data_IF_016450548107
#
_entry.id   IF_016450548107
#
_cell.length_a   1.000
_cell.length_b   1.000
_cell.length_c   1.000
_cell.angle_alpha   90.00
_cell.angle_beta   90.00
_cell.angle_gamma   90.00
#
_symmetry.space_group_name_H-M   'P 1'
#
loop_
_entity.id
_entity.type
_entity.pdbx_description
1 polymer ?
#
# COMPACT_ATOMS: atom_id res chain seq x y z
N UNK A 1 -12.09 3.53 -31.84
CA UNK A 1 -11.26 3.51 -30.78
C UNK A 1 -10.25 3.04 -30.43
N UNK A 2 -9.19 2.63 -29.95
CA UNK A 2 -8.41 2.13 -29.47
C UNK A 2 -8.79 1.46 -28.60
N UNK A 3 -9.46 -0.16 -28.15
CA UNK A 3 -9.61 -0.90 -27.08
C UNK A 3 -8.34 -1.01 -26.57
N UNK A 4 -8.12 -1.36 -24.58
CA UNK A 4 -7.15 -1.62 -24.04
C UNK A 4 -6.76 -3.03 -24.30
N UNK A 5 -5.16 -3.10 -23.72
CA UNK A 5 -5.09 -4.06 -24.18
C UNK A 5 -4.33 -5.33 -23.30
N UNK A 6 -5.14 -5.37 -22.12
CA UNK A 6 -5.02 -5.93 -20.99
C UNK A 6 -3.78 -6.93 -20.58
N UNK A 7 -3.28 -7.30 -19.59
CA UNK A 7 -2.19 -8.18 -19.40
C UNK A 7 -3.04 -9.60 -19.50
N UNK A 8 -1.82 -10.40 -20.29
CA UNK A 8 -2.55 -12.07 -20.58
C UNK A 8 -2.22 -12.79 -19.09
N UNK A 9 -2.68 -13.71 -19.04
CA UNK A 9 -2.31 -15.24 -18.04
C UNK A 9 -0.66 -14.88 -17.86
N UNK A 10 -0.11 -15.56 -18.55
CA UNK A 10 1.32 -15.43 -18.67
C UNK A 10 2.01 -13.93 -18.21
N UNK A 11 1.33 -12.72 -18.75
CA UNK A 11 2.53 -11.61 -18.85
C UNK A 11 2.40 -11.12 -17.05
N UNK A 12 0.80 -11.80 -16.91
CA UNK A 12 0.77 -10.96 -15.23
C UNK A 12 1.43 -12.23 -13.94
N UNK A 13 1.77 -13.50 -14.56
CA UNK A 13 2.74 -14.44 -13.56
C UNK A 13 4.18 -13.54 -13.79
N UNK A 14 4.51 -12.94 -14.91
CA UNK A 14 5.86 -12.57 -14.86
C UNK A 14 6.02 -11.29 -14.37
N UNK A 15 5.18 -10.46 -14.41
CA UNK A 15 4.83 -9.00 -13.67
C UNK A 15 5.33 -9.48 -11.92
N UNK A 16 4.18 -10.32 -11.48
CA UNK A 16 4.18 -10.66 -10.24
C UNK A 16 5.74 -11.40 -10.00
N UNK A 17 6.15 -12.11 -10.45
CA UNK A 17 7.71 -12.81 -10.16
C UNK A 17 8.67 -11.48 -10.30
N UNK A 18 8.12 -10.76 -11.10
CA UNK A 18 9.27 -9.54 -11.02
C UNK A 18 9.29 -8.11 -9.82
N UNK A 19 8.60 -8.87 -9.66
CA UNK A 19 8.32 -7.56 -7.57
C UNK A 19 8.73 -8.27 -6.78
N UNK A 20 9.17 -10.02 -6.37
CA UNK A 20 9.30 -10.25 -5.59
C UNK A 20 11.17 -10.32 -5.38
N UNK A 21 11.46 -10.00 -4.36
CA UNK A 21 13.15 -10.06 -3.73
C UNK A 21 13.31 -10.78 -2.58
N UNK A 22 14.20 -11.63 -2.50
CA UNK A 22 15.31 -12.31 -1.68
C UNK A 22 16.58 -12.45 -2.36
N UNK A 23 17.46 -13.07 -1.16
CA UNK A 23 18.57 -13.23 -1.23
C UNK A 23 19.21 -14.37 -1.85
N UNK A 24 20.11 -14.38 -2.55
CA UNK A 24 20.69 -15.57 -3.63
C UNK A 24 20.74 -17.08 -3.06
N UNK A 25 21.22 -16.67 -1.16
CA UNK A 25 21.62 -17.42 -0.56
C UNK A 25 20.55 -17.91 0.23
N UNK A 26 19.36 -17.75 0.34
CA UNK A 26 17.98 -17.61 1.23
C UNK A 26 17.61 -19.37 0.96
N UNK A 27 18.09 -20.05 2.01
CA UNK A 27 17.21 -21.56 2.20
C UNK A 27 16.01 -21.62 2.36
N UNK A 28 14.68 -21.18 2.61
CA UNK A 28 14.07 -21.04 2.69
C UNK A 28 13.04 -19.63 1.96
N UNK A 29 12.40 -19.63 0.83
CA UNK A 29 12.08 -19.08 0.03
C UNK A 29 10.68 -18.15 0.05
N UNK A 30 10.47 -17.34 -0.28
CA UNK A 30 9.14 -16.65 -0.06
C UNK A 30 7.88 -17.85 -0.94
N UNK A 31 6.89 -18.03 -0.30
CA UNK A 31 5.53 -18.59 -0.86
C UNK A 31 5.54 -18.37 -2.03
N UNK A 32 5.04 -16.80 -2.67
CA UNK A 32 5.27 -15.89 -3.63
C UNK A 32 5.21 -16.30 -4.97
N UNK A 33 6.56 -17.10 -5.37
CA UNK A 33 7.29 -17.97 -6.62
C UNK A 33 6.82 -19.43 -6.23
N UNK A 34 5.95 -19.70 -5.45
CA UNK A 34 5.16 -20.86 -5.70
C UNK A 34 4.17 -21.11 -6.62
N UNK A 35 3.27 -21.96 -6.85
CA UNK A 35 2.44 -22.55 -7.65
C UNK A 35 0.88 -21.59 -7.16
N UNK A 36 1.14 -21.81 -5.37
CA UNK A 36 0.10 -21.26 -4.65
C UNK A 36 -0.02 -20.13 -4.89
N UNK A 37 1.10 -19.61 -4.45
CA UNK A 37 1.31 -18.35 -4.24
C UNK A 37 1.08 -17.17 -5.66
N UNK A 38 1.51 -17.87 -6.46
CA UNK A 38 1.44 -16.76 -7.80
C UNK A 38 -0.11 -16.77 -8.23
N UNK A 39 -0.90 -18.48 -7.55
CA UNK A 39 -2.28 -18.03 -8.22
C UNK A 39 -3.24 -17.12 -7.31
N UNK A 40 -2.85 -17.30 -6.24
CA UNK A 40 -3.67 -16.30 -5.41
C UNK A 40 -2.74 -14.49 -5.44
N UNK A 41 -1.97 -14.55 -5.66
CA UNK A 41 -1.46 -12.60 -6.16
C UNK A 41 -1.81 -12.13 -7.43
N UNK A 42 -1.93 -13.03 -8.10
CA UNK A 42 -2.20 -12.83 -9.96
C UNK A 42 -4.20 -13.01 -9.58
N UNK A 43 -4.41 -13.72 -8.89
CA UNK A 43 -6.15 -13.72 -8.99
C UNK A 43 -6.30 -14.54 -9.59
N UNK A 44 -5.93 -15.83 -10.41
CA UNK A 44 -6.16 -16.95 -11.11
C UNK A 44 -6.59 -18.37 -10.10
N UNK A 45 -7.56 -19.32 -10.75
CA UNK A 45 -6.74 -20.58 -10.19
C UNK A 45 -5.84 -21.17 -10.81
N UNK A 46 -5.21 -21.70 -9.47
CA UNK A 46 -4.32 -22.79 -9.27
C UNK A 46 -3.86 -23.77 -10.46
N UNK A 47 -5.04 -23.76 -11.06
CA UNK A 47 -4.92 -24.88 -12.37
C UNK A 47 -4.73 -24.43 -13.70
N UNK A 48 -4.64 -22.89 -13.94
CA UNK A 48 -3.88 -22.42 -14.98
C UNK A 48 -2.66 -22.15 -14.64
N UNK A 49 -1.75 -21.77 -13.37
CA UNK A 49 -0.62 -21.31 -13.46
C UNK A 49 0.63 -21.97 -14.16
N UNK A 50 0.34 -23.41 -14.31
CA UNK A 50 1.19 -24.27 -14.72
C UNK A 50 1.32 -24.14 -16.34
N UNK A 51 -0.04 -23.67 -16.92
CA UNK A 51 0.03 -23.80 -18.53
C UNK A 51 0.84 -22.48 -18.06
N UNK A 52 0.39 -20.97 -17.93
CA UNK A 52 0.66 -19.97 -18.22
C UNK A 52 2.96 -20.30 -17.74
N UNK A 53 3.09 -20.72 -17.07
CA UNK A 53 4.65 -20.64 -16.38
C UNK A 53 5.40 -21.94 -17.54
N UNK A 54 4.41 -22.66 -18.21
CA UNK A 54 5.36 -23.68 -18.99
C UNK A 54 5.53 -23.03 -20.46
N UNK A 55 4.56 -21.57 -20.77
CA UNK A 55 4.55 -20.96 -21.72
C UNK A 55 5.88 -19.70 -21.38
N UNK A 56 6.32 -19.53 -20.49
CA UNK A 56 6.95 -18.33 -20.21
C UNK A 56 8.25 -19.10 -19.80
N UNK A 57 8.70 -20.60 -19.30
CA UNK A 57 9.43 -21.49 -19.76
C UNK A 57 10.21 -21.50 -20.81
N UNK A 58 9.31 -21.95 -21.85
CA UNK A 58 9.78 -22.40 -23.26
C UNK A 58 9.91 -21.20 -23.69
N UNK A 59 10.12 -19.65 -23.71
CA UNK A 59 10.57 -18.76 -23.92
C UNK A 59 12.34 -18.40 -23.46
N UNK A 60 12.24 -18.74 -22.34
CA UNK A 60 13.37 -18.56 -21.34
C UNK A 60 12.87 -17.46 -19.86
N UNK A 61 11.59 -16.73 -20.25
CA UNK A 61 11.83 -15.50 -19.49
C UNK A 61 11.08 -15.78 -18.02
N UNK A 62 11.18 -17.05 -17.63
CA UNK A 62 11.13 -17.88 -15.81
C UNK A 62 11.61 -19.65 -16.23
N UNK A 63 12.49 -19.15 -15.12
CA UNK A 63 12.96 -20.67 -14.63
C UNK A 63 12.19 -21.83 -13.61
N UNK A 64 12.38 -22.78 -14.17
CA UNK A 64 11.34 -24.01 -12.93
C UNK A 64 12.77 -24.12 -11.65
N UNK A 65 12.50 -24.01 -10.66
CA UNK A 65 13.43 -25.17 -9.15
C UNK A 65 12.73 -25.87 -8.28
N UNK A 66 13.32 -26.37 -7.50
CA UNK A 66 13.00 -26.74 -6.17
C UNK A 66 13.28 -26.35 -5.03
N UNK A 67 12.67 -25.92 -4.36
CA UNK A 67 12.87 -24.89 -2.66
C UNK A 67 11.98 -25.23 -1.68
N UNK A 68 12.41 -25.27 -0.60
CA UNK A 68 11.24 -25.07 0.81
C UNK A 68 11.02 -23.61 0.66
N UNK A 69 9.60 -23.20 1.12
CA UNK A 69 9.21 -21.95 1.01
C UNK A 69 8.63 -21.95 2.32
N UNK A 70 8.53 -20.57 2.75
CA UNK A 70 8.18 -19.86 4.02
C UNK A 70 6.88 -21.30 5.11
N UNK A 71 5.88 -21.07 4.24
CA UNK A 71 4.85 -22.15 4.65
C UNK A 71 5.02 -23.41 3.96
N UNK A 72 6.26 -23.74 3.44
CA UNK A 72 5.84 -25.27 2.98
C UNK A 72 6.91 -25.61 3.52
N UNK A 73 6.26 -27.07 4.24
CA UNK A 73 7.01 -28.35 5.23
C UNK A 73 7.44 -29.46 4.00
N UNK A 74 7.94 -29.06 2.65
CA UNK A 74 8.32 -30.23 2.16
C UNK A 74 8.65 -29.16 0.64
N UNK A 75 9.92 -29.49 0.52
CA UNK A 75 10.88 -28.73 -1.04
C UNK A 75 8.97 -28.69 -2.48
N UNK A 76 9.10 -27.92 -2.87
CA UNK A 76 7.80 -27.82 -3.79
C UNK A 76 8.68 -27.25 -5.11
N UNK A 77 7.81 -27.21 -6.04
CA UNK A 77 8.40 -26.11 -7.47
C UNK A 77 8.27 -25.05 -6.93
N UNK A 78 9.01 -23.99 -7.72
CA UNK A 78 9.06 -22.74 -7.54
C UNK A 78 9.80 -21.91 -9.22
N UNK A 79 9.35 -21.11 -9.09
CA UNK A 79 9.42 -19.96 -10.66
C UNK A 79 10.68 -19.21 -10.44
N UNK A 80 11.23 -18.68 -11.38
CA UNK A 80 11.97 -17.22 -11.26
C UNK A 80 12.16 -16.52 -12.36
N UNK A 81 11.99 -15.73 -12.08
CA UNK A 81 11.67 -14.75 -13.26
C UNK A 81 13.74 -15.03 -14.33
N UNK A 82 14.24 -14.40 -15.22
CA UNK A 82 14.66 -14.77 -15.78
C UNK A 82 15.77 -13.20 -15.90
N UNK A 83 16.74 -12.35 -16.18
CA UNK A 83 16.88 -11.63 -16.63
C UNK A 83 16.52 -11.01 -17.92
N UNK A 84 16.40 -11.80 -19.03
CA UNK A 84 15.25 -12.07 -20.07
C UNK A 84 13.79 -11.65 -19.83
N UNK A 85 13.58 -12.28 -18.68
CA UNK A 85 12.20 -11.96 -17.93
C UNK A 85 12.04 -10.50 -17.59
N UNK A 86 12.84 -10.18 -17.13
CA UNK A 86 13.09 -8.76 -16.83
C UNK A 86 12.93 -7.82 -17.46
N UNK A 87 13.38 -8.02 -18.80
CA UNK A 87 13.77 -7.20 -19.98
C UNK A 87 11.73 -6.96 -20.56
N UNK A 88 11.42 -7.91 -20.76
CA UNK A 88 10.39 -7.90 -21.48
C UNK A 88 9.37 -7.72 -20.30
N UNK A 89 9.54 -7.89 -19.00
CA UNK A 89 8.76 -6.92 -18.05
C UNK A 89 8.60 -5.47 -18.51
N UNK A 90 9.74 -5.37 -18.67
CA UNK A 90 9.92 -3.59 -19.05
C UNK A 90 9.06 -3.40 -20.35
N UNK A 91 9.19 -4.01 -21.10
CA UNK A 91 8.58 -3.58 -22.49
C UNK A 91 7.16 -3.76 -21.98
N UNK A 92 6.65 -5.05 -21.14
CA UNK A 92 5.27 -4.88 -20.81
C UNK A 92 4.42 -3.81 -20.60
N UNK A 93 5.80 -3.30 -19.16
CA UNK A 93 5.14 -2.16 -18.44
C UNK A 93 4.88 -0.84 -19.78
N UNK A 94 6.39 -0.47 -20.57
CA UNK A 94 6.17 0.54 -21.62
C UNK A 94 4.51 0.50 -22.31
N UNK A 95 4.48 -0.79 -22.75
CA UNK A 95 3.45 -1.19 -24.01
C UNK A 95 2.14 -0.62 -22.94
N UNK A 96 2.25 -0.89 -21.50
CA UNK A 96 0.84 -0.30 -20.75
C UNK A 96 0.62 0.88 -20.49
N UNK A 97 1.97 1.58 -20.24
CA UNK A 97 2.09 2.95 -19.68
C UNK A 97 1.48 3.83 -21.47
N UNK A 98 1.87 3.39 -22.53
CA UNK A 98 1.72 3.90 -23.51
C UNK A 98 0.55 3.99 -24.30
N UNK A 99 -0.25 3.15 -24.01
CA UNK A 99 -1.79 2.50 -24.54
C UNK A 99 -2.78 4.32 -23.93
N UNK A 100 -3.20 4.94 -24.71
CA UNK A 100 -4.43 5.77 -24.94
C UNK A 100 -5.81 5.45 -24.69
N UNK A 101 -6.03 5.62 -23.25
CA UNK A 101 -7.64 6.21 -23.26
C UNK A 101 -7.96 7.19 -22.54
N UNK A 102 -9.24 7.26 -22.67
CA UNK A 102 -10.49 7.70 -22.23
C UNK A 102 -10.17 7.70 -20.43
N UNK A 103 -10.10 8.79 -20.04
CA UNK A 103 -10.28 8.82 -18.47
C UNK A 103 -11.43 9.50 -17.77
N UNK A 104 -12.32 8.90 -16.97
CA UNK A 104 -13.72 9.12 -16.38
C UNK A 104 -13.10 10.21 -15.46
N UNK A 105 -13.45 11.22 -14.90
CA UNK A 105 -12.87 11.62 -13.84
C UNK A 105 -14.22 13.21 -12.87
N UNK A 106 -14.81 12.26 -12.02
CA UNK A 106 -15.71 13.24 -11.57
C UNK A 106 -17.21 13.33 -12.54
N UNK A 107 -17.31 12.29 -12.93
CA UNK A 107 -18.08 12.54 -14.30
C UNK A 107 -17.83 13.44 -15.98
N UNK A 108 -16.23 13.43 -15.68
CA UNK A 108 -16.82 14.31 -16.94
C UNK A 108 -15.20 13.28 -17.96
N UNK A 109 -15.46 12.77 -18.84
CA UNK A 109 -15.12 11.87 -19.95
C UNK A 109 -13.68 12.60 -20.48
N UNK A 110 -12.28 12.81 -20.38
CA UNK A 110 -11.21 13.26 -20.50
C UNK A 110 -10.87 12.05 -21.85
N UNK A 111 -10.86 12.46 -23.55
CA UNK A 111 -10.22 11.84 -24.19
C UNK A 111 -9.18 12.02 -24.31
N UNK A 112 -8.04 10.79 -24.25
CA UNK A 112 -6.86 10.57 -25.18
C UNK A 112 -5.37 10.61 -24.37
N UNK A 113 -5.45 10.48 -22.83
CA UNK A 113 -4.39 10.30 -22.41
C UNK A 113 -3.89 8.75 -22.06
N UNK A 114 -2.54 8.91 -22.14
CA UNK A 114 -1.34 7.93 -21.94
C UNK A 114 -1.76 7.49 -21.11
N UNK A 115 -2.10 6.10 -20.16
CA UNK A 115 -1.73 5.70 -18.87
C UNK A 115 -0.62 6.14 -18.02
N UNK A 116 0.45 6.55 -18.73
CA UNK A 116 1.87 6.71 -18.39
C UNK A 116 1.51 8.52 -17.57
N UNK A 117 0.80 8.94 -18.40
CA UNK A 117 0.36 10.37 -18.37
C UNK A 117 -0.59 10.49 -17.20
N UNK A 118 -1.52 9.57 -17.13
CA UNK A 118 -2.50 9.62 -16.00
C UNK A 118 -1.77 9.54 -14.81
N UNK A 119 -0.75 8.65 -14.85
CA UNK A 119 -0.21 8.49 -13.39
C UNK A 119 0.70 9.73 -12.77
N UNK A 120 1.68 10.38 -13.73
CA UNK A 120 2.02 11.63 -13.59
C UNK A 120 0.93 12.46 -13.13
N UNK A 121 -0.15 12.95 -13.72
CA UNK A 121 -0.92 13.73 -13.70
C UNK A 121 -1.73 13.65 -12.23
N UNK A 122 -2.02 12.40 -11.95
CA UNK A 122 -2.65 12.03 -10.21
C UNK A 122 -1.24 11.61 -9.73
N UNK A 123 -0.04 11.52 -9.97
CA UNK A 123 0.99 10.63 -9.02
C UNK A 123 0.71 9.91 -8.17
N UNK A 124 -0.27 8.91 -8.62
CA UNK A 124 -0.63 8.11 -8.27
C UNK A 124 -0.59 6.19 -9.30
N UNK A 125 -0.63 5.11 -8.64
CA UNK A 125 -0.14 3.88 -9.88
C UNK A 125 -1.40 2.89 -10.10
N UNK A 126 -1.53 2.56 -11.37
CA UNK A 126 -2.55 1.98 -12.27
C UNK A 126 -2.77 0.48 -11.46
N UNK A 127 -3.54 0.43 -10.90
CA UNK A 127 -3.27 -1.63 -11.22
C UNK A 127 -3.63 -1.86 -12.73
N UNK A 128 -2.37 -2.39 -12.68
CA UNK A 128 -1.95 -2.98 -14.11
C UNK A 128 -2.76 -4.63 -14.21
N UNK A 129 -2.85 -5.36 -12.84
CA UNK A 129 -3.60 -6.29 -13.10
C UNK A 129 -5.72 -6.44 -13.08
N UNK A 130 -5.76 -4.91 -12.45
CA UNK A 130 -7.55 -4.79 -12.68
C UNK A 130 -8.13 -4.47 -14.35
N UNK A 131 -7.16 -3.78 -14.30
CA UNK A 131 -7.20 -3.58 -16.24
C UNK A 131 -8.47 -4.50 -17.16
N UNK A 132 -9.42 -4.61 -17.16
CA UNK A 132 -10.24 -5.34 -18.11
C UNK A 132 -10.45 -4.71 -19.74
N UNK A 133 -9.84 -5.72 -20.59
CA UNK A 133 -9.95 -5.66 -22.22
C UNK A 133 -11.20 -5.25 -22.93
N UNK A 134 -12.70 -5.11 -22.27
CA UNK A 134 -13.66 -4.54 -22.24
C UNK A 134 -14.03 -3.16 -21.93
N UNK A 135 -13.08 -2.33 -21.19
CA UNK A 135 -13.68 -0.88 -21.05
C UNK A 135 -13.34 -0.08 -22.02
N UNK A 136 -14.43 0.63 -22.00
CA UNK A 136 -14.26 1.80 -23.25
C UNK A 136 -13.83 3.14 -22.16
N UNK A 137 -13.59 3.25 -21.38
CA UNK A 137 -12.78 4.89 -20.48
C UNK A 137 -12.15 3.88 -19.16
N UNK A 138 -11.62 4.47 -18.71
CA UNK A 138 -10.84 4.19 -17.25
C UNK A 138 -11.32 4.86 -16.81
N UNK A 139 -12.73 4.29 -15.61
CA UNK A 139 -12.83 4.93 -14.31
C UNK A 139 -11.88 5.14 -13.13
N UNK A 140 -11.20 6.11 -13.19
CA UNK A 140 -10.21 6.24 -12.07
C UNK A 140 -10.37 6.44 -10.63
N UNK A 141 -12.03 6.74 -10.57
CA UNK A 141 -12.40 6.55 -9.06
C UNK A 141 -12.68 4.53 -8.44
N UNK A 142 -12.29 3.82 -9.49
CA UNK A 142 -12.19 2.45 -9.24
C UNK A 142 -10.74 1.62 -9.64
N UNK A 143 -9.90 2.22 -10.29
CA UNK A 143 -8.86 1.59 -10.70
C UNK A 143 -7.56 2.22 -10.04
N UNK A 144 -7.53 2.87 -9.21
CA UNK A 144 -6.42 2.71 -8.29
C UNK A 144 -6.08 1.53 -7.16
N UNK A 145 -5.48 1.28 -6.76
CA UNK A 145 -5.00 -0.02 -6.35
C UNK A 145 -5.29 0.26 -5.02
N UNK A 146 -6.26 -0.28 -3.96
CA UNK A 146 -6.49 -0.24 -2.83
C UNK A 146 -5.35 -0.06 -1.83
N UNK A 147 -5.44 1.34 -1.44
CA UNK A 147 -4.39 1.79 -0.34
C UNK A 147 -3.62 0.81 0.29
N UNK A 148 -1.97 0.35 0.60
CA UNK A 148 -1.75 0.13 1.65
C UNK A 148 -2.14 0.07 2.44
N UNK A 149 -2.78 -0.98 3.39
CA UNK A 149 -3.40 -0.34 4.90
C UNK A 149 -2.71 -1.92 5.88
N UNK A 150 -1.67 -1.16 6.49
CA UNK A 150 -1.11 -1.57 7.60
C UNK A 150 -1.72 -1.31 8.90
N UNK A 151 -2.96 -2.14 9.45
CA UNK A 151 -3.75 -1.62 10.73
C UNK A 151 -3.44 -2.80 11.66
N UNK A 152 -1.77 -3.71 11.89
CA UNK A 152 -1.77 -4.58 12.81
C UNK A 152 -1.81 -4.24 14.42
N UNK A 153 -1.54 -2.63 14.60
CA UNK A 153 -1.65 -2.77 15.55
C UNK A 153 -2.62 -1.77 16.19
N UNK A 154 -4.35 -1.34 15.51
CA UNK A 154 -4.85 -1.23 14.97
C UNK A 154 -6.13 -1.79 16.22
N UNK A 155 -6.91 -1.23 17.07
CA UNK A 155 -8.37 -2.12 17.90
C UNK A 155 -8.75 -2.44 17.29
N UNK A 156 -9.69 -3.63 17.21
CA UNK A 156 -10.67 -4.29 16.31
C UNK A 156 -11.77 -3.22 16.40
N UNK A 157 -12.61 -3.21 14.97
CA UNK A 157 -13.24 -2.68 14.51
C UNK A 157 -14.67 -2.86 15.48
N UNK A 158 -15.25 -2.41 16.24
CA UNK A 158 -16.73 -2.42 17.17
C UNK A 158 -18.06 -1.54 16.49
N UNK A 159 -18.91 -1.89 17.07
CA UNK A 159 -20.06 -1.06 16.84
C UNK A 159 -19.77 0.79 17.22
N UNK A 160 -20.49 1.23 16.33
CA UNK A 160 -19.59 2.87 15.95
C UNK A 160 -21.04 3.88 16.27
N UNK A 161 -21.28 4.32 17.24
CA UNK A 161 -22.74 4.96 17.23
C UNK A 161 -22.92 6.85 17.13
N UNK A 162 -23.50 7.78 16.81
CA UNK A 162 -23.79 8.92 17.41
C UNK A 162 -21.83 9.87 17.69
N UNK A 163 -21.04 10.09 16.82
CA UNK A 163 -20.09 10.57 16.75
C UNK A 163 -20.03 11.64 15.41
N UNK A 164 -21.25 11.51 14.52
CA UNK A 164 -20.83 11.95 12.90
C UNK A 164 -20.11 13.79 13.01
N UNK A 165 -20.18 14.64 14.10
CA UNK A 165 -19.39 15.92 14.15
C UNK A 165 -18.04 15.54 14.32
N UNK A 166 -17.39 14.55 14.87
CA UNK A 166 -16.52 14.51 15.17
C UNK A 166 -15.43 13.61 13.88
N UNK A 167 -16.23 12.79 12.78
CA UNK A 167 -15.98 12.46 12.09
C UNK A 167 -16.03 13.20 10.80
N UNK A 168 -16.95 14.46 10.42
CA UNK A 168 -17.20 15.29 9.99
C UNK A 168 -15.61 15.78 10.25
N UNK A 169 -15.19 16.36 11.53
CA UNK A 169 -13.74 17.33 11.48
C UNK A 169 -12.81 16.59 11.15
N UNK A 170 -12.56 15.21 10.96
CA UNK A 170 -11.46 14.51 10.55
C UNK A 170 -11.68 14.27 8.95
N UNK A 171 -12.72 13.97 8.07
CA UNK A 171 -12.91 14.59 7.46
C UNK A 171 -12.51 15.84 6.43
N UNK A 172 -12.80 16.99 7.55
CA UNK A 172 -12.30 18.51 6.82
C UNK A 172 -10.82 18.37 7.01
N UNK A 173 -10.09 18.01 7.93
CA UNK A 173 -8.66 17.59 7.91
C UNK A 173 -8.29 17.27 7.36
N UNK A 174 -8.39 15.74 6.35
CA UNK A 174 -8.19 15.64 4.75
C UNK A 174 -8.25 16.72 3.76
N UNK A 175 -9.35 17.34 3.75
CA UNK A 175 -9.22 18.43 2.66
C UNK A 175 -8.44 19.54 3.23
N UNK A 176 -8.26 19.88 3.85
CA UNK A 176 -7.44 21.05 4.90
C UNK A 176 -5.96 20.94 4.23
N UNK A 177 -5.24 22.50 4.77
CA UNK A 177 -3.34 22.27 4.32
C UNK A 177 -2.79 21.84 5.69
N UNK A 178 -3.87 21.37 6.88
CA UNK A 178 -3.24 20.77 7.83
C UNK A 178 -2.25 19.25 7.67
N UNK A 179 -1.32 19.52 8.61
CA UNK A 179 -0.48 17.80 8.41
C UNK A 179 -1.19 17.16 9.72
N UNK A 180 -0.78 17.75 10.86
CA UNK A 180 -1.29 16.73 11.63
C UNK A 180 -2.69 16.99 12.69
N UNK A 181 -2.81 16.03 13.18
CA UNK A 181 -4.65 15.89 13.83
C UNK A 181 -4.51 15.73 15.05
N UNK A 182 -4.72 16.67 16.45
CA UNK A 182 -4.36 15.93 17.31
C UNK A 182 -6.08 15.31 18.30
N UNK A 183 -6.37 13.87 18.46
CA UNK A 183 -8.11 14.10 18.85
C UNK A 183 -7.20 13.78 20.20
N UNK A 184 -8.21 14.35 21.11
CA UNK A 184 -7.90 14.18 22.68
C UNK A 184 -9.13 13.30 23.36
N UNK A 185 -8.97 13.08 24.54
CA UNK A 185 -9.95 12.07 25.24
C UNK A 185 -9.56 11.55 26.19
N UNK A 186 -10.03 11.36 27.63
CA UNK A 186 -10.23 10.70 28.47
C UNK A 186 -9.92 8.87 27.99
N UNK A 187 -9.35 8.32 28.91
CA UNK A 187 -9.44 6.69 28.41
C UNK A 187 -10.73 6.01 28.63
N UNK A 188 -11.06 5.71 27.85
CA UNK A 188 -11.89 4.44 27.29
C UNK A 188 -13.11 5.43 26.79
N UNK A 189 -12.77 6.78 26.41
CA UNK A 189 -14.22 7.47 25.46
C UNK A 189 -13.88 7.21 23.77
N UNK A 190 -13.38 6.48 23.43
CA UNK A 190 -12.96 5.54 22.00
C UNK A 190 -12.64 6.21 21.38
N UNK A 191 -11.88 7.21 21.64
CA UNK A 191 -10.63 8.12 20.61
C UNK A 191 -10.25 7.16 19.37
N UNK A 192 -9.28 6.16 19.80
CA UNK A 192 -8.81 5.09 19.21
C UNK A 192 -9.72 4.25 18.34
N UNK A 193 -11.18 4.24 18.76
CA UNK A 193 -12.38 3.91 17.58
C UNK A 193 -12.70 4.37 16.60
N UNK A 194 -13.17 5.83 17.16
CA UNK A 194 -13.21 6.66 16.48
C UNK A 194 -12.34 7.17 15.10
N UNK A 195 -11.00 7.04 15.38
CA UNK A 195 -9.99 7.03 14.54
C UNK A 195 -10.14 5.79 13.61
N UNK A 196 -10.04 4.38 14.36
CA UNK A 196 -10.51 3.09 14.10
C UNK A 196 -11.64 2.75 12.88
N UNK A 197 -12.58 3.63 13.49
CA UNK A 197 -13.86 3.84 12.52
C UNK A 197 -13.86 4.15 11.11
N UNK A 198 -13.03 5.62 11.18
CA UNK A 198 -13.02 6.35 10.10
C UNK A 198 -12.01 5.91 9.21
N UNK A 199 -10.73 5.44 9.54
CA UNK A 199 -9.93 4.57 8.26
C UNK A 199 -10.77 3.48 7.43
N UNK A 200 -11.38 2.59 7.96
CA UNK A 200 -12.84 1.83 7.40
C UNK A 200 -13.58 2.64 6.58
N UNK A 201 -13.90 4.03 6.66
CA UNK A 201 -14.52 4.55 5.75
C UNK A 201 -13.39 5.11 4.40
N UNK A 202 -12.28 5.05 4.36
CA UNK A 202 -11.33 5.70 3.75
C UNK A 202 -11.35 4.45 2.75
N UNK A 203 -11.03 4.41 1.52
CA UNK A 203 -10.85 4.06 0.31
C UNK A 203 -9.50 4.31 -0.31
N UNK A 204 -8.54 3.50 -0.90
CA UNK A 204 -7.31 4.41 -1.73
C UNK A 204 -6.78 5.24 -1.09
N UNK A 205 -6.16 5.31 -0.11
CA UNK A 205 -5.35 5.98 1.05
C UNK A 205 -4.12 4.70 1.05
N UNK A 206 -3.08 5.18 1.74
CA UNK A 206 -2.29 4.28 2.30
C UNK A 206 -2.07 4.77 3.72
N UNK A 207 -2.40 3.60 4.37
CA UNK A 207 -2.64 3.75 5.49
C UNK A 207 -1.74 3.08 6.90
N UNK A 208 -1.06 3.88 8.00
CA UNK A 208 -0.33 3.28 8.74
C UNK A 208 -0.73 3.45 10.16
N UNK A 209 -1.11 2.33 10.92
CA UNK A 209 -1.26 2.24 12.53
C UNK A 209 -0.35 2.26 13.57
N UNK A 210 0.02 2.54 13.92
CA UNK A 210 1.34 2.69 15.13
C UNK A 210 0.59 2.92 16.46
N UNK A 211 0.63 1.81 17.24
CA UNK A 211 -0.10 1.62 18.86
C UNK A 211 1.21 2.28 19.74
N UNK A 212 1.26 3.26 20.36
CA UNK A 212 2.09 3.81 21.03
C UNK A 212 2.52 3.18 22.39
N UNK A 213 1.17 2.28 22.86
CA UNK A 213 1.02 1.27 23.51
C UNK A 213 2.49 0.39 23.62
N UNK A 214 2.51 -0.18 22.14
CA UNK A 214 2.97 -1.54 21.91
C UNK A 214 4.42 -1.18 21.20
N UNK A 215 4.44 0.09 20.77
CA UNK A 215 5.61 0.52 20.50
C UNK A 215 5.81 1.86 20.61
N UNK A 216 6.17 2.02 21.67
CA UNK A 216 6.46 3.24 23.24
C UNK A 216 8.25 3.83 23.13
N UNK A 217 8.68 3.05 22.39
CA UNK A 217 9.98 3.53 21.85
C UNK A 217 10.41 4.10 20.97
N UNK A 218 11.61 5.00 20.07
CA UNK A 218 11.36 5.35 18.79
C UNK A 218 11.93 4.57 17.99
N UNK A 219 12.74 3.54 18.07
CA UNK A 219 13.22 2.47 17.45
C UNK A 219 12.36 1.78 16.59
N UNK A 220 11.33 1.41 17.69
CA UNK A 220 9.74 0.67 17.24
C UNK A 220 9.50 1.23 15.99
N UNK A 221 8.61 2.56 16.51
CA UNK A 221 8.23 3.33 15.72
C UNK A 221 9.00 3.57 14.67
N UNK A 222 10.17 3.59 14.76
CA UNK A 222 11.06 3.74 13.11
C UNK A 222 11.14 2.82 12.34
N UNK A 223 11.29 1.47 12.91
CA UNK A 223 10.77 0.32 11.89
C UNK A 223 9.82 -0.09 11.66
N UNK A 224 8.36 0.50 12.07
CA UNK A 224 7.31 0.09 11.39
C UNK A 224 7.22 0.94 10.28
N UNK A 225 7.54 2.54 10.64
CA UNK A 225 8.17 3.47 9.67
C UNK A 225 8.48 2.75 8.34
N UNK A 226 9.59 2.50 8.41
CA UNK A 226 10.53 2.43 7.73
C UNK A 226 10.02 0.84 6.81
N UNK A 227 9.32 -0.21 7.41
CA UNK A 227 8.51 -1.45 6.36
C UNK A 227 7.51 -0.89 5.81
N UNK A 228 6.74 0.18 6.35
CA UNK A 228 5.59 0.44 5.62
C UNK A 228 6.09 1.20 4.56
N UNK A 229 7.47 2.61 4.58
CA UNK A 229 7.88 2.77 3.79
C UNK A 229 7.88 2.34 2.24
N UNK A 230 8.82 0.89 3.08
CA UNK A 230 9.66 0.26 1.73
C UNK A 230 8.31 -0.49 0.78
N UNK A 231 6.52 -0.76 2.10
CA UNK A 231 5.64 -1.22 0.76
C UNK A 231 4.94 -0.66 -0.14
N UNK A 232 5.49 1.11 0.47
CA UNK A 232 4.45 1.93 -0.63
C UNK A 232 5.67 2.27 -1.72
N UNK A 233 7.05 2.06 -1.42
CA UNK A 233 7.91 2.33 -1.88
C UNK A 233 8.78 3.49 -2.18
N UNK A 234 8.84 4.03 -0.78
CA UNK A 234 9.13 5.49 -0.45
C UNK A 234 10.07 5.34 0.88
N UNK A 235 11.10 5.89 0.93
CA UNK A 235 11.84 5.84 2.48
C UNK A 235 10.99 6.59 3.32
N UNK A 236 11.07 6.46 4.93
CA UNK A 236 10.31 7.01 6.16
C UNK A 236 10.76 8.47 6.01
N UNK A 237 11.88 8.55 5.72
CA UNK A 237 12.37 10.26 5.54
C UNK A 237 11.43 10.76 4.73
N UNK A 238 11.18 10.23 3.15
CA UNK A 238 10.46 11.07 2.57
C UNK A 238 8.77 10.53 2.59
N UNK A 239 8.32 10.01 3.24
CA UNK A 239 7.03 10.07 4.02
C UNK A 239 7.15 11.15 5.22
N UNK A 240 7.88 11.20 6.01
CA UNK A 240 7.78 12.28 7.12
C UNK A 240 8.04 13.94 6.17
N UNK A 241 8.67 13.72 5.54
CA UNK A 241 9.76 15.25 5.04
C UNK A 241 8.83 15.59 3.81
N UNK A 242 8.48 14.75 2.97
CA UNK A 242 7.77 14.96 1.84
C UNK A 242 6.50 14.88 1.68
N UNK A 243 6.07 16.28 0.70
CA UNK A 243 4.63 15.76 0.36
C UNK A 243 4.62 14.45 0.14
N UNK A 244 3.28 13.83 0.76
CA UNK A 244 2.96 12.30 0.58
C UNK A 244 1.29 12.45 0.65
N UNK A 245 0.54 11.45 0.09
CA UNK A 245 -0.77 10.97 0.13
C UNK A 245 -1.19 9.99 1.11
N UNK A 246 -0.04 9.16 2.23
CA UNK A 246 -0.19 8.94 3.04
C UNK A 246 -0.94 9.02 4.11
N UNK A 247 -1.81 8.77 4.88
CA UNK A 247 -2.10 8.43 6.56
C UNK A 247 -1.21 8.03 7.42
N UNK A 248 -1.04 8.07 8.43
CA UNK A 248 -0.25 7.61 9.59
C UNK A 248 -0.99 8.32 10.97
N UNK A 249 -1.56 6.78 11.61
CA UNK A 249 -2.24 7.50 12.84
C UNK A 249 -1.26 6.73 14.09
N UNK A 250 -0.87 7.72 15.41
CA UNK A 250 -0.37 7.42 16.14
C UNK A 250 -1.26 7.32 17.57
N UNK A 251 -1.30 5.63 17.71
CA UNK A 251 -2.39 5.79 18.39
C UNK A 251 -1.99 5.70 19.87
N UNK A 252 -2.92 6.04 20.89
CA UNK A 252 -2.60 6.41 22.29
C UNK A 252 -1.76 6.68 23.41
N UNK A 253 -1.37 8.43 22.60
CA UNK A 253 -0.07 8.89 22.85
C UNK A 253 -0.22 9.65 24.16
N UNK A 254 0.42 8.75 25.10
CA UNK A 254 0.65 8.98 26.51
C UNK A 254 1.76 8.08 27.26
N UNK A 255 2.41 8.98 28.09
CA UNK A 255 3.28 8.70 29.09
C UNK A 255 4.85 7.98 28.18
N UNK A 256 5.19 9.04 27.40
CA UNK A 256 6.56 8.32 26.05
C UNK A 256 7.54 8.86 26.58
N UNK A 257 8.60 8.09 26.04
CA UNK A 257 9.94 9.15 26.23
C UNK A 257 10.10 10.10 25.59
N UNK A 258 11.55 10.65 26.66
CA UNK A 258 12.14 11.98 25.53
C UNK A 258 12.26 12.00 24.36
N UNK A 259 12.87 10.91 24.31
CA UNK A 259 13.33 11.14 22.30
C UNK A 259 12.44 10.62 21.97
N UNK A 260 10.98 10.35 21.70
CA UNK A 260 9.72 10.34 21.40
C UNK A 260 9.18 11.48 21.39
N UNK A 261 9.25 12.29 22.17
CA UNK A 261 8.83 13.93 22.44
C UNK A 261 9.39 14.56 21.40
N UNK A 262 10.67 14.39 21.31
CA UNK A 262 11.68 15.23 20.28
C UNK A 262 11.33 15.01 18.74
N UNK A 263 10.57 13.65 18.48
CA UNK A 263 10.77 13.60 17.37
C UNK A 263 9.56 13.93 16.90
N UNK A 264 7.98 13.82 17.59
CA UNK A 264 7.04 14.57 16.81
C UNK A 264 7.06 15.88 17.35
N UNK A 265 8.04 16.85 18.30
CA UNK A 265 8.39 18.40 18.30
C UNK A 265 9.04 18.22 16.46
N UNK A 266 9.71 17.85 16.21
CA UNK A 266 10.48 17.99 15.39
C UNK A 266 9.30 17.75 13.93
N UNK A 267 8.41 16.97 13.75
CA UNK A 267 7.15 16.35 13.15
C UNK A 267 6.31 17.76 13.20
N UNK A 268 6.58 18.50 14.18
CA UNK A 268 5.10 19.45 14.14
C UNK A 268 6.17 20.95 13.78
N UNK A 269 7.39 21.20 14.04
CA UNK A 269 7.88 22.28 13.16
C UNK A 269 8.32 22.27 11.77
N UNK A 270 8.57 21.39 10.98
CA UNK A 270 8.08 20.72 9.66
C UNK A 270 6.90 21.36 8.75
N UNK A 271 5.92 21.03 9.39
CA UNK A 271 4.46 20.98 8.89
C UNK A 271 4.58 20.35 7.40
N UNK A 272 5.28 19.64 7.08
CA UNK A 272 5.63 18.79 5.50
C UNK A 272 5.17 17.35 6.30
N UNK A 273 5.30 16.28 4.68
CA UNK A 273 4.84 15.49 4.65
C UNK A 273 3.88 14.60 4.78
N UNK A 274 3.40 13.26 5.06
CA UNK A 274 2.74 12.60 5.14
C UNK A 274 0.91 13.75 6.53
N UNK A 275 -0.30 12.87 5.67
CA UNK A 275 -0.89 13.29 7.24
C UNK A 275 -1.04 12.56 8.40
N UNK A 276 -0.94 12.94 9.70
CA UNK A 276 -0.60 12.16 10.76
C UNK A 276 -2.14 12.84 11.50
N UNK A 277 -2.42 11.10 12.23
CA UNK A 277 -3.58 11.21 13.14
C UNK A 277 -2.79 11.25 14.72
N UNK A 278 -3.03 11.72 15.65
CA UNK A 278 -2.11 11.83 16.88
C UNK A 278 -3.58 11.35 17.68
N UNK A 279 -3.73 10.27 18.42
CA UNK A 279 -4.50 9.83 19.49
C UNK A 279 -4.46 10.45 20.95
N UNK A 280 -4.38 11.05 21.34
CA UNK A 280 -3.73 11.78 23.24
C UNK A 280 -4.81 11.48 23.95
N UNK A 281 -4.13 11.12 25.36
CA UNK A 281 -5.30 11.25 26.26
C UNK A 281 -4.89 12.77 27.17
N UNK A 282 -6.06 13.02 27.67
CA UNK A 282 -6.09 14.43 28.51
C UNK A 282 -5.61 14.19 29.79
N UNK A 283 -5.06 12.97 30.14
CA UNK A 283 -4.17 13.06 31.13
C UNK A 283 -2.73 12.91 31.20
N UNK A 284 -2.34 12.94 29.75
CA UNK A 284 -0.81 13.35 28.97
C UNK A 284 -0.22 13.94 30.34
N UNK A 285 1.04 13.33 30.69
CA UNK A 285 1.73 14.11 31.48
C UNK A 285 2.29 15.57 30.76
N UNK A 286 3.09 16.51 31.45
CA UNK A 286 3.45 17.84 30.98
C UNK A 286 4.26 17.80 30.19
N UNK A 287 5.09 16.86 31.07
CA UNK A 287 6.52 16.37 30.12
C UNK A 287 6.64 16.01 28.38
N UNK A 288 5.56 15.24 28.29
CA UNK A 288 5.08 15.20 27.12
C UNK A 288 4.04 15.62 26.30
N UNK A 289 3.57 16.72 26.74
CA UNK A 289 2.88 17.49 25.72
C UNK A 289 3.76 18.47 24.77
#
# INVERSE_FOLDING_TARGET
MARMKPLSIPEKVLVHLSKIRFDADEEILPDEISQSGIAENVGISRTHVPRAVKELIKVELVSEGKGYTRSGKKRMKIYLITPKGMAKVREIEERLMGQIMPVKIQNTIVQGMTLGQIEKAFHRKIDLFGLAGDEEFLDLDSQWSSGIVDLADSPKPSDFLDREDELEQIKHFLKSRARILVVYGARGMGTSSLVRYFTDLLSDVNILWISMARNHMLKAMEKRLETFAGMVGASAQQLLESRSDALIVFDGYFDVEEEVVEFFSDLVERQEGARLIITCRDSTPSYSR
#
